data_IF_156839901918
#
_entry.id   IF_156839901918
#
_cell.length_a   1.000
_cell.length_b   1.000
_cell.length_c   1.000
_cell.angle_alpha   90.00
_cell.angle_beta   90.00
_cell.angle_gamma   90.00
#
_symmetry.space_group_name_H-M   'P 1'
#
loop_
_entity.id
_entity.type
_entity.pdbx_description
1 polymer ?
#
# COMPACT_ATOMS: atom_id res chain seq x y z
N UNK A 1 31.11 -43.50 -30.25
CA UNK A 1 29.56 -43.26 -29.60
C UNK A 1 29.81 -41.76 -28.43
N UNK A 2 29.17 -40.80 -29.08
CA UNK A 2 29.10 -39.66 -28.26
C UNK A 2 28.95 -39.16 -27.33
N UNK A 3 28.37 -39.12 -25.96
CA UNK A 3 27.30 -38.62 -24.84
C UNK A 3 26.55 -37.06 -25.18
N UNK A 4 25.96 -36.81 -26.11
CA UNK A 4 25.72 -35.68 -25.52
C UNK A 4 25.14 -34.89 -24.29
N UNK A 5 25.36 -34.13 -23.67
CA UNK A 5 25.56 -33.47 -22.86
C UNK A 5 24.15 -32.69 -22.97
N UNK A 6 22.94 -32.85 -22.53
CA UNK A 6 21.87 -31.75 -21.96
C UNK A 6 22.14 -31.04 -20.92
N UNK A 7 22.37 -29.92 -21.37
CA UNK A 7 22.31 -28.47 -20.50
C UNK A 7 21.10 -28.23 -20.32
N UNK A 8 20.22 -28.63 -19.38
CA UNK A 8 18.75 -28.28 -18.87
C UNK A 8 19.00 -26.76 -18.27
N UNK A 9 18.98 -25.85 -19.23
CA UNK A 9 18.81 -24.80 -18.15
C UNK A 9 17.44 -24.13 -17.59
N UNK A 10 18.46 -24.31 -16.26
CA UNK A 10 16.63 -23.95 -14.94
C UNK A 10 16.37 -22.44 -15.56
N UNK A 11 15.15 -22.39 -16.11
CA UNK A 11 14.52 -20.90 -15.86
C UNK A 11 14.37 -20.39 -14.87
N UNK A 12 15.30 -19.66 -13.80
CA UNK A 12 15.28 -18.98 -13.12
C UNK A 12 13.32 -18.18 -13.15
N UNK A 13 12.54 -18.53 -11.92
CA UNK A 13 11.34 -17.87 -11.71
C UNK A 13 11.55 -16.64 -11.93
N UNK A 14 10.84 -15.09 -12.25
CA UNK A 14 11.02 -14.10 -12.49
C UNK A 14 10.98 -13.93 -10.46
N UNK A 15 11.17 -12.61 -10.76
CA UNK A 15 11.17 -12.09 -9.15
C UNK A 15 9.81 -11.19 -9.05
N UNK A 16 9.54 -10.79 -8.43
CA UNK A 16 8.36 -9.88 -7.88
C UNK A 16 8.59 -8.52 -8.56
N UNK A 17 9.82 -7.96 -8.67
CA UNK A 17 10.66 -7.19 -8.76
C UNK A 17 10.64 -7.01 -10.22
N UNK A 18 11.35 -8.01 -10.45
CA UNK A 18 10.86 -7.89 -12.09
C UNK A 18 10.41 -7.73 -12.79
N UNK A 19 8.86 -8.29 -12.26
CA UNK A 19 7.60 -8.43 -12.64
C UNK A 19 7.06 -7.45 -13.07
N UNK A 20 7.16 -6.35 -12.18
CA UNK A 20 6.87 -4.62 -11.98
C UNK A 20 7.72 -3.88 -12.64
N UNK A 21 8.83 -4.56 -12.76
CA UNK A 21 10.32 -3.84 -13.76
C UNK A 21 9.70 -4.21 -15.26
N UNK A 22 9.51 -4.94 -15.80
CA UNK A 22 8.75 -5.90 -17.14
C UNK A 22 7.73 -4.78 -17.24
N UNK A 23 6.23 -4.19 -16.53
CA UNK A 23 5.18 -3.44 -16.92
C UNK A 23 5.74 -1.55 -17.30
N UNK A 24 7.12 -1.50 -16.69
CA UNK A 24 7.24 0.00 -17.30
C UNK A 24 7.03 0.71 -18.70
N UNK A 25 6.53 1.47 -18.99
CA UNK A 25 5.99 1.97 -20.44
C UNK A 25 7.26 2.82 -20.96
N UNK A 26 7.61 3.10 -21.79
CA UNK A 26 8.59 3.74 -22.68
C UNK A 26 8.79 5.38 -21.69
N UNK A 27 7.91 6.02 -21.33
CA UNK A 27 7.45 6.96 -20.74
C UNK A 27 7.82 7.03 -19.39
N UNK A 28 8.11 6.16 -18.50
CA UNK A 28 8.25 5.87 -17.30
C UNK A 28 7.34 5.70 -16.27
N UNK A 29 6.15 5.32 -17.26
CA UNK A 29 4.86 4.71 -16.18
C UNK A 29 4.55 3.45 -15.87
N UNK A 30 4.00 2.84 -14.89
CA UNK A 30 3.45 1.76 -15.01
C UNK A 30 1.75 1.27 -15.67
N UNK A 31 1.67 0.10 -15.89
CA UNK A 31 0.32 -0.23 -16.68
C UNK A 31 0.17 -1.64 -16.37
N UNK A 32 -0.78 -2.08 -16.15
CA UNK A 32 -1.80 -3.57 -15.74
C UNK A 32 -1.53 -3.89 -17.92
N UNK A 33 -0.91 -5.09 -17.80
CA UNK A 33 -0.66 -6.01 -19.12
C UNK A 33 -2.18 -5.81 -19.88
N UNK A 34 -1.91 -4.96 -20.83
CA UNK A 34 -3.04 -4.81 -22.27
C UNK A 34 -3.85 -3.28 -21.58
N UNK A 35 -3.33 -2.35 -20.09
CA UNK A 35 -4.10 -1.61 -20.23
C UNK A 35 -3.28 0.16 -19.91
N UNK A 36 -3.87 1.02 -19.97
CA UNK A 36 -3.13 2.28 -20.50
C UNK A 36 -2.49 2.30 -18.89
N UNK A 37 -1.59 3.29 -18.91
CA UNK A 37 -0.69 3.69 -17.64
C UNK A 37 -1.68 4.75 -16.87
N UNK A 38 -1.49 5.31 -16.00
CA UNK A 38 -2.06 6.04 -14.89
C UNK A 38 -0.86 5.96 -13.67
N UNK A 39 -1.55 7.35 -12.95
CA UNK A 39 -0.40 8.49 -12.08
C UNK A 39 -1.09 7.11 -10.41
N UNK A 40 -1.79 6.37 -10.18
CA UNK A 40 -2.27 5.64 -9.22
C UNK A 40 -1.21 4.54 -9.63
N UNK A 41 -1.50 3.85 -10.42
CA UNK A 41 -0.65 2.17 -10.97
C UNK A 41 1.11 2.40 -10.82
N UNK A 42 1.60 3.65 -11.52
CA UNK A 42 2.55 4.18 -11.91
C UNK A 42 3.21 3.94 -9.81
N UNK A 43 2.46 5.15 -9.02
CA UNK A 43 2.86 5.56 -7.37
C UNK A 43 2.71 4.18 -7.06
N UNK A 44 1.60 3.35 -6.89
CA UNK A 44 1.92 2.26 -6.58
C UNK A 44 2.90 0.81 -6.76
N UNK A 45 3.39 1.20 -8.21
CA UNK A 45 4.63 0.15 -8.50
C UNK A 45 5.87 0.91 -8.09
N UNK A 46 6.23 2.80 -7.85
CA UNK A 46 7.35 3.17 -7.59
C UNK A 46 7.40 2.55 -6.16
N UNK A 47 6.14 3.22 -5.16
CA UNK A 47 6.10 2.22 -3.51
C UNK A 47 6.72 1.00 -3.59
N UNK A 48 5.87 0.06 -3.77
CA UNK A 48 6.84 -1.51 -3.97
C UNK A 48 8.06 -1.47 -4.15
N UNK A 49 8.64 -1.09 -5.36
CA UNK A 49 9.97 -1.04 -6.17
C UNK A 49 11.04 -0.46 -4.96
N UNK A 50 10.46 0.58 -4.63
CA UNK A 50 11.69 1.63 -3.49
C UNK A 50 11.06 0.93 -1.96
N UNK A 51 10.26 0.07 -1.90
CA UNK A 51 10.37 -0.44 -0.48
C UNK A 51 10.92 -1.63 -0.80
N UNK A 52 10.72 -2.64 -1.53
CA UNK A 52 12.26 -3.74 -2.27
C UNK A 52 13.63 -3.06 -2.58
N UNK A 53 13.80 -1.89 -2.68
CA UNK A 53 15.31 -1.31 -3.17
C UNK A 53 15.65 -1.52 -4.18
N UNK A 54 14.71 -1.72 -5.30
CA UNK A 54 14.74 -1.74 -6.20
C UNK A 54 14.50 -0.22 -6.56
N UNK A 55 15.11 0.25 -8.20
CA UNK A 55 14.85 1.25 -9.06
C UNK A 55 13.70 1.26 -10.08
N UNK A 56 13.11 2.81 -10.20
CA UNK A 56 12.25 2.91 -10.88
C UNK A 56 12.59 4.20 -11.55
N UNK A 57 13.18 3.89 -12.76
CA UNK A 57 14.26 4.91 -13.74
C UNK A 57 13.00 5.89 -14.41
N UNK A 58 13.15 7.29 -14.21
CA UNK A 58 12.34 7.59 -15.28
C UNK A 58 11.23 7.66 -14.69
N UNK A 59 10.70 7.58 -13.97
CA UNK A 59 9.27 7.30 -13.33
C UNK A 59 8.97 9.17 -12.35
N UNK A 60 9.99 9.81 -12.16
CA UNK A 60 9.52 10.75 -11.61
C UNK A 60 8.95 11.77 -12.45
N UNK A 61 9.52 12.32 -13.74
CA UNK A 61 8.95 13.24 -14.74
C UNK A 61 7.80 12.95 -14.95
N UNK A 62 7.34 11.22 -15.13
CA UNK A 62 5.87 10.92 -15.66
C UNK A 62 5.19 11.57 -14.33
N UNK A 63 4.75 11.58 -12.74
CA UNK A 63 4.78 11.12 -12.43
C UNK A 63 4.19 13.25 -11.86
N UNK A 64 5.37 13.71 -12.41
CA UNK A 64 5.40 15.10 -12.32
C UNK A 64 4.56 16.20 -13.21
N UNK A 65 4.51 15.74 -14.74
CA UNK A 65 3.98 15.92 -15.49
C UNK A 65 2.43 16.17 -15.51
N UNK A 66 1.56 15.02 -14.31
CA UNK A 66 0.51 14.71 -14.02
C UNK A 66 -0.03 15.89 -13.02
N UNK A 67 0.06 16.15 -12.27
CA UNK A 67 0.02 16.98 -10.88
C UNK A 67 -0.85 17.16 -11.01
N UNK A 68 -1.62 18.22 -12.20
CA UNK A 68 -3.05 19.06 -12.55
C UNK A 68 -4.37 17.79 -12.53
N UNK A 69 -3.52 16.54 -13.09
CA UNK A 69 -4.73 15.40 -13.62
C UNK A 69 -5.08 14.66 -12.19
N UNK A 70 -4.56 14.94 -11.13
CA UNK A 70 -4.74 14.40 -9.79
C UNK A 70 -6.03 15.10 -8.80
N UNK A 71 -7.47 14.52 -9.49
CA UNK A 71 -8.67 15.34 -8.59
C UNK A 71 -9.01 14.59 -7.40
N UNK A 72 -8.65 13.60 -6.72
CA UNK A 72 -8.85 12.89 -5.53
C UNK A 72 -7.68 13.36 -4.36
N UNK A 73 -7.77 14.12 -3.18
CA UNK A 73 -7.02 13.95 -2.17
C UNK A 73 -6.03 12.49 -1.81
N UNK A 74 -6.75 11.45 -2.18
CA UNK A 74 -5.90 10.18 -1.80
C UNK A 74 -5.01 10.16 -2.97
N UNK A 75 -5.20 10.60 -4.63
CA UNK A 75 -4.25 10.45 -5.46
C UNK A 75 -2.79 11.53 -5.19
N UNK A 76 -3.32 12.49 -4.91
CA UNK A 76 -2.31 13.66 -4.96
C UNK A 76 -1.80 12.93 -3.72
N UNK A 77 -2.16 12.06 -2.04
CA UNK A 77 -1.35 11.48 -1.25
C UNK A 77 -0.40 10.78 -1.49
N UNK A 78 -0.86 9.84 -2.42
CA UNK A 78 -0.61 8.61 -3.26
C UNK A 78 1.27 9.09 -3.76
N UNK A 79 0.39 9.89 -4.82
CA UNK A 79 1.98 10.62 -5.75
C UNK A 79 2.83 11.18 -4.85
N UNK A 80 2.66 12.00 -4.65
CA UNK A 80 3.36 12.67 -3.42
C UNK A 80 4.40 11.57 -2.84
N UNK A 81 3.69 10.57 -2.17
CA UNK A 81 4.30 9.32 -1.49
C UNK A 81 5.49 9.14 -2.18
N UNK A 82 4.93 7.95 -3.67
CA UNK A 82 5.69 7.46 -4.66
C UNK A 82 7.42 8.77 -4.84
N UNK A 83 6.90 10.05 -5.17
CA UNK A 83 7.64 11.06 -5.63
C UNK A 83 8.99 11.27 -4.40
N UNK A 84 8.46 11.28 -2.70
CA UNK A 84 9.07 11.11 -1.88
C UNK A 84 9.90 9.63 -1.87
N UNK A 85 9.43 8.84 -2.39
CA UNK A 85 10.62 7.33 -2.14
C UNK A 85 11.22 7.68 -3.89
N UNK A 86 11.27 7.92 -4.41
CA UNK A 86 12.24 8.82 -5.37
C UNK A 86 12.92 9.81 -4.73
N UNK A 87 13.35 10.71 -3.89
CA UNK A 87 13.90 11.70 -3.28
C UNK A 87 13.51 12.96 -4.21
N UNK A 88 12.55 12.84 -4.24
CA UNK A 88 12.14 14.25 -4.59
C UNK A 88 10.99 14.88 -3.24
N UNK A 89 11.03 16.36 -3.91
CA UNK A 89 9.64 17.17 -2.82
C UNK A 89 9.20 17.68 -3.56
N UNK A 90 7.94 16.89 -3.59
CA UNK A 90 6.63 17.04 -4.13
C UNK A 90 5.76 18.15 -3.47
N UNK A 91 6.49 19.43 -3.30
CA UNK A 91 5.79 20.71 -2.54
C UNK A 91 4.64 21.26 -3.23
N UNK A 92 4.33 21.50 -4.60
CA UNK A 92 2.82 21.04 -5.11
C UNK A 92 2.00 20.40 -4.39
N UNK A 93 2.12 19.30 -4.34
CA UNK A 93 1.29 18.39 -3.74
C UNK A 93 0.94 18.59 -2.29
N UNK A 94 1.90 18.65 -1.48
CA UNK A 94 2.13 18.81 -0.04
C UNK A 94 1.42 19.90 0.21
N UNK A 95 1.58 21.35 -1.03
CA UNK A 95 0.84 22.72 -0.35
C UNK A 95 -1.32 22.16 -0.68
N UNK A 96 -1.19 20.81 -1.47
CA UNK A 96 -2.57 21.13 -1.91
C UNK A 96 -3.21 20.21 -0.54
N UNK A 97 -2.51 19.46 -0.16
CA UNK A 97 -2.84 18.71 0.95
C UNK A 97 -3.22 19.59 2.33
N UNK A 98 -2.09 20.29 2.51
CA UNK A 98 -2.08 21.05 3.27
C UNK A 98 -3.49 22.18 3.20
N UNK A 99 -3.71 22.76 2.03
CA UNK A 99 -5.17 23.69 1.96
C UNK A 99 -6.35 23.10 2.13
N UNK A 100 -5.99 20.97 1.86
CA UNK A 100 -7.55 20.79 2.29
C UNK A 100 -7.77 20.54 3.36
N UNK A 101 -6.96 20.20 4.48
CA UNK A 101 -7.21 20.62 5.78
C UNK A 101 -8.10 21.10 6.63
N UNK A 102 -9.19 20.96 6.89
CA UNK A 102 -10.01 21.46 7.70
C UNK A 102 -9.77 21.75 9.19
N UNK A 103 -10.64 22.60 10.02
CA UNK A 103 -10.89 23.30 11.29
C UNK A 103 -10.96 21.94 12.59
N UNK A 104 -11.80 20.69 11.42
CA UNK A 104 -12.08 19.67 12.54
C UNK A 104 -10.50 18.78 12.49
N UNK A 105 -9.44 18.90 11.93
CA UNK A 105 -8.83 18.06 11.69
C UNK A 105 -9.02 17.28 10.26
N UNK A 106 -9.74 17.12 9.67
CA UNK A 106 -10.07 16.42 8.44
C UNK A 106 -9.28 16.70 7.12
N UNK A 107 -8.72 15.94 6.60
CA UNK A 107 -8.05 16.15 5.39
C UNK A 107 -8.62 15.66 3.95
N UNK A 108 -9.50 16.54 3.34
CA UNK A 108 -9.87 15.60 2.13
C UNK A 108 -11.52 15.44 2.35
N UNK A 109 -11.97 14.66 1.61
CA UNK A 109 -13.58 14.31 2.14
C UNK A 109 -13.62 13.51 3.11
N UNK A 110 -12.73 12.57 2.98
CA UNK A 110 -12.86 11.01 3.85
C UNK A 110 -12.19 10.80 5.09
N UNK A 111 -11.94 9.58 6.02
CA UNK A 111 -10.67 9.30 6.70
C UNK A 111 -9.89 8.96 6.08
N UNK A 112 -9.89 8.03 5.06
CA UNK A 112 -9.09 7.26 4.12
C UNK A 112 -8.21 8.62 3.99
N UNK A 113 -8.76 9.22 2.87
CA UNK A 113 -8.03 10.77 2.43
C UNK A 113 -7.44 11.37 3.53
N UNK A 114 -7.46 11.47 4.79
CA UNK A 114 -7.03 12.00 5.94
C UNK A 114 -5.66 11.04 6.14
N UNK A 115 -6.23 9.92 6.41
CA UNK A 115 -4.73 8.86 6.67
C UNK A 115 -4.00 8.93 5.67
N UNK A 116 -4.16 8.97 4.11
CA UNK A 116 -3.13 8.89 3.08
C UNK A 116 -2.55 10.42 3.63
N UNK A 117 -3.04 11.48 3.47
CA UNK A 117 -2.33 12.80 3.47
C UNK A 117 -1.62 13.04 5.08
N UNK A 118 -2.03 12.36 6.25
CA UNK A 118 -0.47 12.06 6.89
C UNK A 118 0.29 11.59 6.79
N UNK A 119 0.38 10.36 5.99
CA UNK A 119 1.27 9.94 5.72
C UNK A 119 2.23 10.48 4.36
N UNK A 120 1.79 11.34 3.51
CA UNK A 120 2.10 11.96 2.36
C UNK A 120 3.26 13.15 3.56
N UNK A 121 2.20 13.80 4.05
CA UNK A 121 3.00 15.15 4.93
C UNK A 121 4.23 15.05 5.60
N UNK A 122 3.97 13.77 6.35
CA UNK A 122 5.31 13.12 7.41
C UNK A 122 4.87 13.01 8.31
N UNK A 123 3.65 14.08 8.82
CA UNK A 123 3.48 14.66 10.00
C UNK A 123 1.56 14.45 10.43
N UNK A 124 0.82 14.78 11.60
CA UNK A 124 -0.45 14.88 11.49
C UNK A 124 -0.11 16.23 12.74
N UNK A 125 -1.47 17.38 12.69
CA UNK A 125 -1.74 18.25 13.58
C UNK A 125 -2.58 17.39 14.89
N UNK A 126 -2.73 17.87 15.88
CA UNK A 126 -3.48 17.66 17.05
C UNK A 126 -4.82 17.78 16.95
N UNK A 127 -5.26 18.65 15.76
CA UNK A 127 -6.99 18.64 15.46
C UNK A 127 -6.87 17.12 14.63
N UNK A 128 -5.96 16.82 13.50
CA UNK A 128 -5.71 15.45 12.68
C UNK A 128 -5.71 14.71 13.47
N UNK A 129 -5.38 14.47 14.62
CA UNK A 129 -4.92 13.18 15.21
C UNK A 129 -6.33 13.06 16.27
N UNK A 130 -6.99 14.34 16.72
CA UNK A 130 -7.99 14.03 17.77
C UNK A 130 -9.65 13.78 16.86
N UNK A 131 -9.53 14.00 15.45
CA UNK A 131 -10.07 13.86 14.42
C UNK A 131 -10.11 12.15 13.62
N UNK A 132 -8.93 11.62 13.51
CA UNK A 132 -8.95 10.42 13.67
C UNK A 132 -9.17 9.20 14.72
N UNK A 133 -9.06 9.84 15.95
CA UNK A 133 -9.13 9.03 16.88
C UNK A 133 -10.89 8.82 17.59
N UNK A 134 -11.62 10.61 17.30
CA UNK A 134 -13.26 10.44 17.30
C UNK A 134 -13.70 9.26 16.65
N UNK A 135 -13.12 8.98 15.45
CA UNK A 135 -13.87 8.01 14.68
C UNK A 135 -13.60 6.86 14.29
N UNK A 136 -12.40 6.55 15.48
CA UNK A 136 -12.76 5.05 15.79
C UNK A 136 -13.71 4.41 16.15
N UNK A 137 -14.27 2.95 15.39
CA UNK A 137 -15.26 2.82 15.85
C UNK A 137 -15.23 2.21 17.55
N UNK A 138 -16.52 1.78 18.05
CA UNK A 138 -16.68 0.60 18.97
C UNK A 138 -15.71 -0.35 19.02
N UNK A 139 -15.26 -1.16 17.94
CA UNK A 139 -15.01 -2.18 17.39
C UNK A 139 -13.15 -2.07 17.73
N UNK A 140 -12.89 -0.78 18.14
CA UNK A 140 -11.44 -0.38 17.40
C UNK A 140 -11.15 -0.59 16.42
N UNK A 141 -11.39 -0.78 14.92
CA UNK A 141 -11.63 -0.27 13.89
C UNK A 141 -11.49 1.20 13.01
N UNK A 142 -11.17 1.26 11.77
CA UNK A 142 -11.35 2.41 11.48
C UNK A 142 -12.04 2.18 10.06
N UNK A 143 -13.28 3.11 9.32
CA UNK A 143 -13.57 3.09 8.11
C UNK A 143 -13.00 3.73 7.14
N UNK A 144 -13.47 3.65 5.69
CA UNK A 144 -13.15 4.99 4.87
C UNK A 144 -14.03 5.86 5.14
N UNK A 145 -14.86 5.63 5.15
CA UNK A 145 -15.74 7.38 5.74
C UNK A 145 -16.39 7.33 7.21
N UNK A 146 -16.05 8.79 7.30
CA UNK A 146 -16.91 9.37 9.16
C UNK A 146 -18.00 8.88 8.92
N UNK A 147 -18.71 7.43 10.09
CA UNK A 147 -19.70 7.14 10.25
C UNK A 147 -20.21 5.40 9.55
N UNK A 148 -18.96 5.32 8.50
CA UNK A 148 -18.50 4.30 7.85
C UNK A 148 -18.54 2.78 8.39
N UNK A 149 -19.01 1.79 7.84
CA UNK A 149 -18.07 0.31 8.78
C UNK A 149 -17.13 0.19 8.19
N UNK A 150 -16.36 -0.29 9.96
CA UNK A 150 -14.52 -0.44 9.42
C UNK A 150 -14.41 -1.70 8.99
N UNK A 151 -13.32 -2.00 8.07
CA UNK A 151 -12.98 -2.48 7.62
C UNK A 151 -11.18 -2.87 7.83
N UNK A 152 -10.57 -3.59 7.24
CA UNK A 152 -9.15 -4.40 7.79
C UNK A 152 -8.54 -3.27 6.55
N UNK A 153 -8.08 -3.04 5.40
CA UNK A 153 -7.41 -2.26 5.23
C UNK A 153 -7.63 -0.63 5.34
N UNK A 154 -8.91 0.13 5.73
CA UNK A 154 -8.60 1.30 6.35
C UNK A 154 -7.89 1.21 7.65
N UNK A 155 -8.56 0.20 8.61
CA UNK A 155 -7.83 0.41 9.96
C UNK A 155 -6.37 -0.27 10.02
N UNK A 156 -5.56 -0.76 8.77
CA UNK A 156 -4.16 -0.92 8.76
C UNK A 156 -3.69 0.56 7.89
N UNK A 157 -4.07 1.57 6.93
CA UNK A 157 -3.80 2.59 6.70
C UNK A 157 -3.82 3.51 7.96
N UNK A 158 -5.18 3.28 8.50
CA UNK A 158 -4.84 4.35 9.85
C UNK A 158 -3.72 4.38 11.10
N UNK A 159 -3.30 2.87 11.11
CA UNK A 159 -2.38 2.35 12.00
C UNK A 159 -0.55 2.77 11.27
N UNK A 160 -1.15 3.19 9.85
CA UNK A 160 -0.06 3.66 9.77
C UNK A 160 0.35 5.12 9.51
N UNK A 161 -0.68 5.73 9.80
CA UNK A 161 -0.70 7.68 9.82
C UNK A 161 -0.97 7.42 11.36
N UNK A 162 -1.36 6.88 12.48
CA UNK A 162 -1.04 7.21 13.82
C UNK A 162 0.34 6.98 14.26
N UNK A 163 0.94 6.05 13.68
CA UNK A 163 2.17 5.62 13.71
C UNK A 163 2.78 6.64 13.20
N UNK A 164 3.09 7.65 12.02
CA UNK A 164 3.41 9.06 11.82
C UNK A 164 3.10 9.90 12.67
N UNK A 165 2.24 9.86 13.21
CA UNK A 165 1.18 10.63 14.20
C UNK A 165 2.35 10.86 15.82
N UNK A 166 2.96 9.17 15.79
CA UNK A 166 3.40 8.83 17.18
C UNK A 166 2.34 8.91 18.21
N UNK A 167 1.51 8.29 17.66
CA UNK A 167 0.05 7.95 18.67
C UNK A 167 0.42 6.37 19.08
N UNK A 168 0.17 5.80 20.54
CA UNK A 168 0.49 4.72 21.35
C UNK A 168 -0.69 4.39 22.30
N UNK A 169 -0.73 3.52 22.52
CA UNK A 169 -1.64 3.12 23.91
C UNK A 169 -2.77 2.37 22.95
N UNK A 170 -3.87 2.55 24.23
CA UNK A 170 -5.11 1.87 23.99
C UNK A 170 -5.59 1.93 22.63
N UNK A 171 -5.95 2.86 21.88
CA UNK A 171 -6.20 3.21 20.51
C UNK A 171 -5.50 2.49 19.39
N UNK A 172 -4.15 2.52 19.40
CA UNK A 172 -3.41 1.34 18.07
C UNK A 172 -3.60 0.06 18.90
N UNK A 173 -4.05 -0.33 20.07
CA UNK A 173 -3.88 -1.46 20.78
C UNK A 173 -5.42 -2.14 20.05
N UNK A 174 -6.65 -1.46 20.05
CA UNK A 174 -7.89 -1.76 20.08
C UNK A 174 -7.72 -2.29 18.46
N UNK A 175 -6.58 -1.30 17.62
CA UNK A 175 -7.02 -0.82 15.88
C UNK A 175 -6.10 -2.45 15.62
N UNK A 176 -4.76 -2.68 16.14
CA UNK A 176 -4.44 -3.83 16.11
C UNK A 176 -5.49 -5.52 16.30
N UNK A 177 -5.73 -4.73 17.31
CA UNK A 177 -7.09 -6.17 17.78
C UNK A 177 -7.90 -6.55 16.96
N UNK A 178 -8.31 -5.78 16.31
CA UNK A 178 -9.30 -5.59 15.43
C UNK A 178 -8.65 -6.08 14.03
N UNK A 179 -8.12 -5.28 13.67
CA UNK A 179 -6.95 -6.09 12.26
C UNK A 179 -6.98 -7.59 12.25
N UNK A 180 -6.44 -7.99 13.10
CA UNK A 180 -5.81 -9.38 13.70
C UNK A 180 -7.42 -10.09 13.73
N UNK A 181 -8.44 -9.60 14.18
CA UNK A 181 -9.75 -10.49 13.84
C UNK A 181 -9.94 -10.34 12.70
N UNK A 182 -9.58 -10.06 11.82
CA UNK A 182 -9.82 -10.54 10.24
C UNK A 182 -8.85 -11.57 9.21
N UNK A 183 -8.01 -12.12 10.07
CA UNK A 183 -6.91 -12.90 9.49
C UNK A 183 -8.25 -14.39 9.92
N UNK A 184 -8.46 -15.07 8.41
CA UNK A 184 -8.63 -16.22 8.53
C UNK A 184 -7.92 -17.44 8.39
N UNK A 185 -8.43 -18.66 8.27
CA UNK A 185 -8.05 -20.18 9.08
C UNK A 185 -6.44 -20.25 7.97
N UNK A 186 -6.92 -19.42 6.61
CA UNK A 186 -5.67 -20.02 5.49
C UNK A 186 -4.55 -18.85 5.81
N UNK A 187 -4.35 -18.30 6.67
CA UNK A 187 -3.59 -17.17 6.95
C UNK A 187 -3.45 -16.11 6.58
N UNK A 188 -4.11 -15.67 5.30
CA UNK A 188 -4.41 -14.38 4.71
C UNK A 188 -5.70 -13.35 5.63
N UNK A 189 -5.26 -12.22 5.40
CA UNK A 189 -6.80 -11.59 5.55
C UNK A 189 -7.65 -11.24 4.69
N UNK A 190 -8.87 -10.77 5.14
CA UNK A 190 -9.96 -10.39 4.35
C UNK A 190 -10.31 -8.91 4.78
N UNK A 191 -10.58 -8.16 3.48
CA UNK A 191 -11.46 -6.58 3.73
C UNK A 191 -12.79 -6.48 4.51
N UNK A 192 -13.35 -7.37 4.36
CA UNK A 192 -14.64 -7.43 5.44
C UNK A 192 -14.82 -9.36 5.57
N UNK A 193 -15.58 -8.93 6.51
CA UNK A 193 -16.39 -10.80 7.26
C UNK A 193 -16.92 -11.39 6.19
N UNK A 194 -16.41 -12.79 5.38
CA UNK A 194 -16.99 -13.84 4.94
C UNK A 194 -16.50 -13.18 3.53
N UNK A 195 -15.85 -12.02 3.26
CA UNK A 195 -15.31 -11.95 1.91
C UNK A 195 -14.04 -12.86 1.34
N UNK A 196 -13.69 -13.18 2.30
CA UNK A 196 -12.46 -14.38 1.65
C UNK A 196 -10.73 -13.73 1.56
N UNK A 197 -9.74 -14.23 2.43
CA UNK A 197 -8.34 -13.86 2.20
C UNK A 197 -7.81 -13.56 0.79
N UNK A 198 -7.44 -12.07 0.61
CA UNK A 198 -6.89 -11.58 -0.43
C UNK A 198 -5.40 -11.31 -0.17
N UNK A 199 -4.54 -10.86 -1.01
CA UNK A 199 -3.47 -10.26 -0.88
C UNK A 199 -3.29 -9.03 -0.84
N UNK A 200 -4.06 -8.36 -1.23
CA UNK A 200 -4.13 -6.64 -1.04
C UNK A 200 -4.14 -6.25 0.75
N UNK A 201 -5.06 -7.29 0.94
CA UNK A 201 -5.86 -7.09 2.48
C UNK A 201 -4.97 -7.41 3.18
N UNK A 202 -4.35 -8.72 2.93
CA UNK A 202 -2.96 -9.39 3.79
C UNK A 202 -1.79 -8.28 3.47
N UNK A 203 -1.46 -8.02 2.43
CA UNK A 203 -0.19 -6.77 2.57
C UNK A 203 -0.74 -5.44 3.48
N UNK A 204 -1.76 -4.84 3.33
CA UNK A 204 -2.19 -4.20 4.35
C UNK A 204 -2.06 -4.23 5.21
N UNK A 205 -2.28 -5.45 5.89
CA UNK A 205 -2.36 -5.68 7.28
C UNK A 205 -0.92 -6.18 7.92
N UNK A 206 -0.29 -6.34 7.31
CA UNK A 206 1.09 -6.82 7.19
C UNK A 206 1.80 -5.43 7.98
N UNK A 207 1.28 -4.13 6.94
CA UNK A 207 1.71 -2.84 6.58
C UNK A 207 1.65 -2.40 8.27
N UNK A 208 0.02 -2.22 8.20
CA UNK A 208 -0.11 -2.05 9.29
C UNK A 208 -0.08 -2.62 10.76
N UNK A 209 -0.02 -3.51 10.98
CA UNK A 209 0.76 -4.08 12.12
C UNK A 209 2.61 -3.37 12.17
N UNK A 210 3.18 -3.70 11.14
CA UNK A 210 4.90 -3.73 11.35
C UNK A 210 4.91 -1.90 11.71
N UNK A 211 3.96 -1.02 11.21
CA UNK A 211 3.72 0.76 11.65
C UNK A 211 3.49 0.37 12.85
N UNK A 212 2.52 -0.23 13.71
CA UNK A 212 2.36 -0.32 14.78
C UNK A 212 3.29 -0.95 15.74
N UNK A 213 4.27 -0.92 15.33
CA UNK A 213 5.50 -2.03 16.41
C UNK A 213 5.01 -3.06 16.30
N UNK A 214 3.82 -4.08 15.86
CA UNK A 214 3.88 -5.61 15.62
C UNK A 214 4.48 -6.84 15.20
N UNK A 215 5.00 -7.85 15.49
CA UNK A 215 4.92 -8.73 14.69
C UNK A 215 4.20 -9.13 13.84
N UNK A 216 3.95 -9.08 12.26
CA UNK A 216 3.08 -9.87 11.93
C UNK A 216 2.69 -11.12 12.02
N UNK A 217 1.68 -12.10 11.51
CA UNK A 217 1.88 -13.66 11.74
C UNK A 217 2.82 -14.00 10.64
N UNK A 218 3.09 -15.44 10.59
CA UNK A 218 4.40 -15.98 9.80
C UNK A 218 3.11 -16.35 8.99
N UNK A 219 1.86 -16.87 8.73
CA UNK A 219 0.77 -17.55 8.50
C UNK A 219 0.52 -16.81 6.60
N UNK A 220 0.71 -15.05 7.77
CA UNK A 220 0.29 -13.90 6.44
C UNK A 220 1.28 -14.40 5.10
N UNK A 221 2.72 -14.05 5.67
CA UNK A 221 3.34 -14.67 4.84
C UNK A 221 3.46 -15.58 3.68
N UNK A 222 3.17 -17.11 4.52
CA UNK A 222 2.77 -17.89 4.13
C UNK A 222 1.41 -17.97 2.89
N UNK A 223 0.62 -17.52 3.16
CA UNK A 223 -0.27 -17.19 2.50
C UNK A 223 -0.15 -16.35 1.08
N UNK A 224 0.66 -15.18 1.28
CA UNK A 224 1.13 -14.28 0.02
C UNK A 224 1.96 -15.26 -0.51
N UNK A 225 2.74 -16.29 -0.19
CA UNK A 225 3.78 -16.97 -0.64
C UNK A 225 2.83 -17.84 -1.76
N UNK A 226 1.81 -18.64 -1.35
CA UNK A 226 0.85 -19.51 -2.03
C UNK A 226 -0.06 -18.78 -3.17
N UNK A 227 0.47 -17.23 -3.56
CA UNK A 227 -0.55 -16.63 -4.31
C UNK A 227 0.30 -16.22 -5.34
N UNK A 228 1.97 -16.44 -5.13
CA UNK A 228 2.98 -16.32 -6.52
C UNK A 228 3.04 -17.04 -6.76
N UNK A 229 3.07 -16.13 -8.38
CA UNK A 229 3.11 -17.40 -9.52
C UNK A 229 4.42 -17.07 -10.18
N UNK A 230 4.71 -18.10 -11.21
CA UNK A 230 6.37 -18.55 -12.05
C UNK A 230 6.47 -17.22 -12.36
N UNK A 231 5.53 -16.02 -13.31
CA UNK A 231 5.88 -14.50 -13.87
C UNK A 231 6.50 -13.88 -12.58
N UNK A 232 6.48 -14.45 -11.57
CA UNK A 232 6.88 -13.04 -10.39
C UNK A 232 6.15 -12.56 -9.69
N UNK A 233 4.66 -12.47 -10.51
CA UNK A 233 3.52 -11.83 -10.08
C UNK A 233 2.47 -12.51 -9.05
N UNK A 234 1.39 -11.51 -8.12
CA UNK A 234 0.68 -11.89 -6.94
C UNK A 234 -0.57 -12.18 -7.92
N UNK A 235 -1.51 -13.29 -7.84
CA UNK A 235 -2.85 -13.45 -7.86
C UNK A 235 -3.19 -12.31 -6.57
N UNK A 236 -4.55 -11.59 -7.04
CA UNK A 236 -4.91 -10.91 -6.08
C UNK A 236 -5.73 -11.83 -4.95
N UNK A 237 -6.18 -13.36 -5.07
CA UNK A 237 -7.13 -14.15 -4.18
C UNK A 237 -6.44 -15.70 -4.57
N UNK A 238 -7.05 -16.64 -3.99
CA UNK A 238 -6.81 -18.14 -4.89
C UNK A 238 -7.42 -18.50 -5.54
N UNK A 239 -8.50 -17.45 -6.00
CA UNK A 239 -9.71 -17.53 -7.53
C UNK A 239 -9.64 -16.67 -8.16
N UNK A 240 -8.83 -15.50 -7.95
CA UNK A 240 -8.67 -14.31 -9.42
C UNK A 240 -7.16 -14.03 -9.21
N UNK A 241 -7.12 -13.79 -10.56
CA UNK A 241 -6.05 -12.91 -11.04
C UNK A 241 -6.56 -11.69 -11.59
N UNK A 242 -6.23 -10.43 -10.59
CA UNK A 242 -7.05 -9.16 -11.06
C UNK A 242 -6.11 -8.20 -10.88
N UNK A 243 -5.72 -7.33 -11.62
CA UNK A 243 -4.75 -5.91 -11.43
C UNK A 243 -3.60 -6.39 -11.04
N UNK A 244 -2.13 -7.46 -11.54
CA UNK A 244 -1.50 -7.88 -11.17
C UNK A 244 -0.11 -7.16 -11.04
N UNK A 245 -0.15 -6.40 -11.61
CA UNK A 245 1.06 -4.90 -11.58
C UNK A 245 0.84 -4.41 -10.21
N UNK A 246 -0.53 -4.04 -9.49
CA UNK A 246 -0.92 -3.14 -8.97
C UNK A 246 -0.86 -3.57 -7.25
N UNK A 247 -1.27 -4.98 -7.47
CA UNK A 247 -1.25 -6.17 -6.11
C UNK A 247 0.15 -6.55 -6.17
N UNK A 248 1.17 -6.82 -6.66
CA UNK A 248 2.34 -7.57 -6.60
C UNK A 248 3.03 -6.24 -5.84
N UNK A 249 3.20 -5.07 -6.63
CA UNK A 249 3.34 -3.85 -6.05
C UNK A 249 3.04 -3.49 -4.43
N UNK A 250 1.74 -3.81 -4.06
CA UNK A 250 1.61 -3.68 -2.67
C UNK A 250 2.04 -5.02 -1.76
N UNK A 251 2.21 -5.91 -2.46
CA UNK A 251 2.99 -7.20 -1.98
C UNK A 251 4.38 -6.96 -1.71
N UNK A 252 5.05 -5.93 -2.69
CA UNK A 252 6.03 -6.01 -2.28
C UNK A 252 6.49 -4.91 -0.79
N UNK A 253 6.02 -4.19 -0.84
CA UNK A 253 6.29 -3.19 0.69
C UNK A 253 6.03 -4.16 2.04
N UNK A 254 4.65 -4.82 1.60
CA UNK A 254 4.54 -5.93 2.70
C UNK A 254 5.77 -6.99 3.37
N UNK A 255 6.42 -7.02 1.66
CA UNK A 255 7.63 -8.57 1.99
C UNK A 255 8.40 -7.52 2.61
N UNK A 256 8.83 -6.19 2.16
CA UNK A 256 10.06 -5.66 2.48
C UNK A 256 9.52 -5.37 4.39
N UNK A 257 8.94 -5.25 4.72
CA UNK A 257 8.10 -4.60 5.84
C UNK A 257 8.41 -3.52 6.37
N UNK A 258 8.22 -2.64 5.35
CA UNK A 258 8.51 -1.15 4.95
C UNK A 258 6.97 -0.60 4.83
N UNK A 259 6.21 -0.36 6.03
CA UNK A 259 4.92 1.13 5.70
C UNK A 259 5.63 2.43 5.11
N UNK A 260 4.52 3.02 4.98
CA UNK A 260 4.26 3.96 4.38
C UNK A 260 4.45 5.52 5.70
N UNK A 261 5.17 6.52 5.15
CA UNK A 261 6.18 6.63 4.14
C UNK A 261 7.67 5.94 4.49
N UNK A 262 7.91 5.88 3.04
CA UNK A 262 9.65 4.89 2.80
C UNK A 262 10.51 5.50 3.61
N UNK A 263 11.03 5.54 4.64
CA UNK A 263 12.47 6.22 4.93
C UNK A 263 13.16 5.16 5.12
#
# INVERSE_FOLDING_TARGET
MGIATVVVAAVLAATPVQFVQAHRTADGAYAEAGGAADAAITAWAVLGLRAARADAPGTLDYLQARHDELAQTTDVALVALAEQALGARPEPLLARLRAAARASGQIGPTLNSTYWSVLALGRASPATVGFVLRHQAASGGFAWNAGGRADSNDTAAALQALAVARVRGKPVDRAVRFLLSFQNGDGGFELTRGRGSDAQSTAWAIQGLVAAGRKPPRSAFAYLARLRRADGSYRYSARYVATPVWVTSQVLAALAKRPFPLR
#
